data_IF_415864869273
#
_entry.id   IF_415864869273
#
_cell.length_a   1.000
_cell.length_b   1.000
_cell.length_c   1.000
_cell.angle_alpha   90.00
_cell.angle_beta   90.00
_cell.angle_gamma   90.00
#
_symmetry.space_group_name_H-M   'P 1'
#
loop_
_entity.id
_entity.type
_entity.pdbx_description
1 polymer ?
#
# COMPACT_ATOMS: atom_id res chain seq x y z
N UNK A 1 16.22 2.34 -16.80
CA UNK A 1 16.20 2.27 -15.29
C UNK A 1 14.50 2.12 -14.93
N UNK A 2 13.87 0.91 -15.18
CA UNK A 2 12.44 0.50 -14.77
C UNK A 2 12.21 0.64 -13.21
N UNK A 3 11.37 1.98 -13.56
CA UNK A 3 11.00 2.33 -12.83
C UNK A 3 9.68 1.22 -11.82
N UNK A 4 9.83 0.24 -11.47
CA UNK A 4 8.72 -0.52 -10.74
C UNK A 4 8.13 -0.03 -9.85
N UNK A 5 6.85 -0.10 -9.65
CA UNK A 5 5.98 0.45 -8.65
C UNK A 5 6.70 0.19 -7.08
N UNK A 6 7.15 1.17 -6.49
CA UNK A 6 7.90 1.15 -5.60
C UNK A 6 7.86 0.74 -4.00
N UNK A 7 7.79 -0.97 -3.83
CA UNK A 7 7.51 -1.29 -2.90
C UNK A 7 7.55 -3.15 -2.66
N UNK A 8 7.22 -3.80 -1.45
CA UNK A 8 7.05 -5.19 -1.86
C UNK A 8 5.59 -5.38 -0.86
N UNK A 9 4.69 -5.56 -1.49
CA UNK A 9 3.97 -6.37 -1.08
C UNK A 9 4.02 -7.50 0.12
N UNK A 10 4.91 -8.44 0.00
CA UNK A 10 5.29 -9.44 0.95
C UNK A 10 5.78 -8.54 2.37
N UNK A 11 6.71 -7.76 1.81
CA UNK A 11 7.26 -6.80 3.13
C UNK A 11 6.15 -6.22 3.48
N UNK A 12 5.13 -5.42 3.45
CA UNK A 12 3.89 -4.61 3.54
C UNK A 12 3.03 -5.80 4.84
N UNK A 13 2.57 -6.90 4.14
CA UNK A 13 1.94 -7.49 4.51
C UNK A 13 2.08 -7.98 5.98
N UNK A 14 3.92 -8.31 5.80
CA UNK A 14 4.77 -9.56 6.89
C UNK A 14 4.71 -8.09 8.07
N UNK A 15 5.15 -7.02 7.62
CA UNK A 15 4.83 -5.83 8.42
C UNK A 15 3.69 -5.99 9.74
N UNK A 16 2.54 -5.70 8.53
CA UNK A 16 1.15 -5.48 9.19
C UNK A 16 0.93 -6.70 10.14
N UNK A 17 0.92 -8.02 9.34
CA UNK A 17 0.75 -9.12 10.23
C UNK A 17 1.59 -9.11 11.92
N UNK A 18 2.91 -9.03 11.65
CA UNK A 18 3.43 -8.37 12.62
C UNK A 18 3.10 -7.35 14.08
N UNK A 19 2.60 -6.57 13.35
CA UNK A 19 1.81 -5.32 14.12
C UNK A 19 0.66 -6.03 15.13
N UNK A 20 -0.37 -6.71 14.17
CA UNK A 20 -1.42 -7.42 14.58
C UNK A 20 -1.04 -8.54 15.69
N UNK A 21 -0.25 -8.92 15.90
CA UNK A 21 0.01 -10.02 16.70
C UNK A 21 0.82 -9.86 17.70
N UNK A 22 1.48 -8.40 17.57
CA UNK A 22 1.55 -7.68 19.14
C UNK A 22 0.69 -6.80 19.07
N UNK A 23 -0.47 -6.60 18.91
CA UNK A 23 -1.45 -6.48 19.61
C UNK A 23 -2.55 -7.04 20.30
N UNK A 24 -2.17 -8.55 19.65
CA UNK A 24 -3.21 -9.43 20.20
C UNK A 24 -2.49 -10.14 21.85
N UNK A 25 -0.82 -10.21 21.62
CA UNK A 25 -0.51 -10.58 22.37
C UNK A 25 -0.36 -9.43 24.06
N UNK A 26 -0.22 -8.21 23.07
CA UNK A 26 -0.63 -7.26 24.18
C UNK A 26 -2.16 -7.82 25.20
N UNK A 27 -3.18 -7.47 24.00
CA UNK A 27 -4.33 -8.07 24.76
C UNK A 27 -4.48 -8.75 25.58
N UNK A 28 -3.97 -10.02 25.38
CA UNK A 28 -3.66 -11.51 26.15
C UNK A 28 -3.02 -11.25 27.22
N UNK A 29 -1.94 -10.46 27.52
CA UNK A 29 -1.37 -9.80 28.43
C UNK A 29 -1.87 -8.66 29.12
N UNK A 30 -3.17 -7.97 28.76
CA UNK A 30 -3.99 -7.26 29.29
C UNK A 30 -5.04 -7.85 29.71
N UNK A 31 -5.39 -9.03 29.77
CA UNK A 31 -6.45 -10.15 29.78
C UNK A 31 -7.01 -9.75 31.40
N UNK A 32 -6.03 -9.94 32.36
CA UNK A 32 -6.03 -10.01 33.66
C UNK A 32 -6.70 -8.70 34.47
N UNK A 33 -6.44 -7.52 33.57
CA UNK A 33 -6.56 -5.95 34.03
C UNK A 33 -8.12 -5.83 33.83
N UNK A 34 -8.68 -5.09 34.88
CA UNK A 34 -10.17 -5.15 35.24
C UNK A 34 -9.93 -3.35 33.60
N UNK A 35 -10.79 -4.23 32.82
CA UNK A 35 -11.19 -2.73 31.88
C UNK A 35 -11.44 -2.23 32.30
N UNK A 36 -12.29 -0.96 33.26
CA UNK A 36 -12.77 -0.38 33.90
C UNK A 36 -11.23 0.49 34.91
N UNK A 37 -10.21 -0.52 34.72
CA UNK A 37 -8.98 -0.03 35.39
C UNK A 37 -8.62 1.11 34.49
N UNK A 38 -7.66 2.38 34.99
CA UNK A 38 -6.30 3.06 33.76
C UNK A 38 -5.77 2.29 33.18
N UNK A 39 -5.08 1.13 34.01
CA UNK A 39 -4.14 0.68 32.89
C UNK A 39 -5.20 -0.34 32.19
N UNK A 40 -6.06 -0.62 32.31
CA UNK A 40 -6.95 -1.49 31.54
C UNK A 40 -7.72 -0.91 30.10
N UNK A 41 -7.65 0.76 29.92
CA UNK A 41 -8.18 0.89 29.26
C UNK A 41 -6.87 1.75 28.81
N UNK A 42 -5.59 1.94 29.33
CA UNK A 42 -4.45 2.41 28.25
C UNK A 42 -3.63 0.98 27.44
N UNK A 43 -3.98 0.01 27.87
CA UNK A 43 -3.58 -1.24 27.02
C UNK A 43 -4.63 -1.52 26.25
N UNK A 44 -5.85 -1.73 26.24
CA UNK A 44 -7.04 -1.57 25.02
C UNK A 44 -6.95 -0.61 24.11
N UNK A 45 -6.63 0.83 24.37
CA UNK A 45 -6.58 1.77 23.87
C UNK A 45 -4.97 1.58 23.04
N UNK A 46 -3.35 1.22 23.24
CA UNK A 46 -2.54 0.69 22.62
C UNK A 46 -2.78 -0.23 21.85
N UNK A 47 -3.55 -1.45 22.06
CA UNK A 47 -3.62 -2.71 21.44
C UNK A 47 -4.75 -2.07 20.04
N UNK A 48 -5.77 -1.25 20.36
CA UNK A 48 -6.44 -1.15 18.97
C UNK A 48 -5.69 -0.27 18.33
N UNK A 49 -4.58 0.92 18.39
CA UNK A 49 -3.68 1.37 17.64
C UNK A 49 -3.02 0.63 16.90
N UNK A 50 -2.23 -0.43 17.45
CA UNK A 50 -1.65 -1.36 17.02
C UNK A 50 -1.99 -2.16 15.52
N UNK A 51 -3.21 -2.63 16.24
CA UNK A 51 -4.57 -3.40 15.27
C UNK A 51 -4.59 -2.50 14.15
N UNK A 52 -5.15 -1.33 14.32
CA UNK A 52 -5.59 -0.78 13.29
C UNK A 52 -4.53 -0.25 11.77
N UNK A 53 -3.39 0.37 13.07
CA UNK A 53 -1.53 0.51 11.77
C UNK A 53 -1.39 -1.06 10.93
N UNK A 54 -1.70 -2.18 11.73
CA UNK A 54 -1.18 -3.17 11.13
C UNK A 54 -2.16 -3.58 10.10
N UNK A 55 -3.62 -3.66 10.22
CA UNK A 55 -4.60 -3.26 9.15
C UNK A 55 -4.08 -2.72 8.12
N UNK A 56 -3.95 -1.57 7.91
CA UNK A 56 -3.90 -0.45 6.96
C UNK A 56 -2.66 -0.85 6.44
N UNK A 57 -1.66 -1.34 6.79
CA UNK A 57 -0.64 -1.59 6.31
C UNK A 57 -1.08 -2.94 5.39
N UNK A 58 -1.34 -4.07 5.74
CA UNK A 58 -2.22 -5.51 5.18
C UNK A 58 -3.05 -4.43 3.90
N UNK A 59 -4.22 -3.74 4.14
CA UNK A 59 -4.85 -3.09 2.92
C UNK A 59 -3.94 -2.58 1.64
N UNK A 60 -2.93 -1.78 2.52
CA UNK A 60 -1.76 -1.03 1.58
C UNK A 60 -1.30 -2.15 0.62
N UNK A 61 -0.76 -3.36 0.98
CA UNK A 61 -0.01 -4.20 1.08
C UNK A 61 -0.85 -4.85 -0.31
N UNK A 62 -1.99 -5.44 0.04
CA UNK A 62 -3.43 -6.04 -1.06
C UNK A 62 -3.56 -4.76 -2.71
N UNK A 63 -3.63 -3.93 -1.88
CA UNK A 63 -3.82 -2.58 -3.50
C UNK A 63 -2.39 -2.57 -3.78
N UNK A 64 -1.13 -2.86 -3.47
CA UNK A 64 0.19 -2.72 -4.28
C UNK A 64 0.40 -4.01 -5.12
N UNK A 65 -0.19 -5.07 -4.46
CA UNK A 65 0.08 -6.27 -5.62
C UNK A 65 -1.01 -6.34 -6.36
N UNK A 66 -2.37 -5.78 -6.26
CA UNK A 66 -3.39 -5.45 -7.53
C UNK A 66 -2.70 -4.62 -8.63
N UNK A 67 -2.06 -3.66 -7.96
CA UNK A 67 -1.39 -2.79 -8.74
C UNK A 67 -0.43 -3.34 -9.90
N UNK A 68 0.28 -4.56 -9.30
CA UNK A 68 1.63 -4.78 -9.57
C UNK A 68 1.64 -6.14 -11.00
N UNK A 69 0.30 -6.62 -10.25
CA UNK A 69 -0.77 -7.75 -11.02
C UNK A 69 -0.97 -6.73 -12.40
N UNK A 70 -1.73 -5.58 -12.54
CA UNK A 70 -2.60 -5.00 -12.98
C UNK A 70 -1.71 -4.20 -13.89
N UNK A 71 -0.21 -3.79 -13.42
CA UNK A 71 0.96 -3.62 -14.08
C UNK A 71 1.37 -4.55 -15.47
N UNK A 72 1.72 -5.99 -14.89
CA UNK A 72 2.13 -6.68 -15.59
C UNK A 72 1.36 -6.86 -16.72
N UNK A 73 -0.29 -7.65 -16.58
CA UNK A 73 -0.90 -7.27 -17.29
C UNK A 73 -0.86 -6.11 -18.55
N UNK A 74 -0.58 -4.99 -18.35
CA UNK A 74 -0.67 -4.24 -19.41
C UNK A 74 0.80 -4.14 -20.27
N UNK A 75 1.55 -4.66 -19.29
CA UNK A 75 2.78 -4.76 -20.69
C UNK A 75 2.54 -5.68 -21.07
N UNK A 76 2.16 -6.77 -20.51
CA UNK A 76 1.78 -7.59 -21.84
C UNK A 76 0.80 -7.18 -23.19
N UNK A 77 -0.21 -6.95 -22.55
CA UNK A 77 -1.15 -6.03 -23.53
C UNK A 77 -0.48 -4.62 -24.90
N UNK A 78 0.60 -4.39 -24.00
CA UNK A 78 1.54 -3.17 -24.71
C UNK A 78 2.02 -3.93 -25.58
N UNK A 79 2.68 -5.05 -25.03
CA UNK A 79 3.84 -5.76 -26.04
C UNK A 79 3.46 -6.55 -27.43
N UNK A 80 2.29 -6.84 -27.24
CA UNK A 80 0.99 -7.53 -28.04
C UNK A 80 0.80 -6.46 -29.02
N UNK A 81 1.18 -4.89 -29.10
CA UNK A 81 0.74 -3.72 -29.36
C UNK A 81 1.98 -2.92 -30.42
N UNK A 82 2.87 -4.33 -30.09
CA UNK A 82 4.59 -3.33 -30.48
C UNK A 82 5.22 -2.72 -29.75
N UNK A 83 4.38 -2.22 -28.42
CA UNK A 83 4.93 -0.77 -27.27
C UNK A 83 5.84 -1.90 -26.69
N UNK A 84 6.13 -0.77 -25.18
CA UNK A 84 6.99 -1.15 -23.82
C UNK A 84 6.44 -0.36 -23.47
N UNK A 85 6.57 -0.83 -21.94
CA UNK A 85 5.89 0.01 -20.81
C UNK A 85 7.30 0.06 -19.72
N UNK A 86 7.20 1.22 -19.58
CA UNK A 86 8.62 1.76 -18.78
C UNK A 86 8.05 2.58 -17.49
N UNK A 87 7.84 2.37 -16.51
CA UNK A 87 7.44 2.40 -15.10
C UNK A 87 6.08 2.42 -15.28
N UNK A 88 5.67 3.90 -15.57
CA UNK A 88 4.20 4.37 -15.46
C UNK A 88 3.89 4.73 -17.47
N UNK A 89 4.88 4.27 -17.85
CA UNK A 89 4.84 5.73 -19.41
C UNK A 89 4.84 4.19 -20.17
N UNK A 90 3.83 4.18 -21.68
CA UNK A 90 3.74 3.80 -22.71
C UNK A 90 4.57 4.70 -23.46
N UNK A 91 6.04 3.27 -24.10
CA UNK A 91 6.63 4.23 -24.56
C UNK A 91 6.61 3.12 -26.18
N UNK A 92 7.51 3.70 -27.06
CA UNK A 92 7.22 3.39 -28.90
C UNK A 92 8.74 2.91 -28.66
N UNK A 93 8.98 1.11 -29.07
CA UNK A 93 10.60 0.42 -28.91
C UNK A 93 11.13 1.06 -30.33
N UNK A 94 12.12 1.74 -30.08
CA UNK A 94 13.31 1.97 -31.05
C UNK A 94 13.42 0.89 -32.33
N UNK A 95 12.79 1.25 -33.63
CA UNK A 95 13.44 0.12 -35.02
C UNK A 95 12.94 0.51 -36.45
N UNK A 96 12.69 0.03 -37.22
CA UNK A 96 12.62 0.43 -38.45
C UNK A 96 11.15 -0.75 -38.65
N UNK A 97 9.76 -0.23 -38.87
CA UNK A 97 8.98 -0.98 -38.53
C UNK A 97 7.79 -0.30 -39.99
N UNK A 98 6.86 -1.42 -39.88
CA UNK A 98 5.77 -1.03 -41.93
C UNK A 98 4.43 0.21 -41.17
N UNK A 99 3.99 0.58 -41.51
CA UNK A 99 3.44 1.37 -41.70
C UNK A 99 1.89 0.93 -40.71
N UNK A 100 1.47 -0.22 -41.66
CA UNK A 100 0.36 -0.74 -40.28
C UNK A 100 1.00 -0.59 -38.92
N UNK A 101 1.75 -0.99 -38.60
CA UNK A 101 2.61 -1.21 -37.10
C UNK A 101 2.15 0.12 -36.44
N UNK A 102 2.76 1.26 -37.05
CA UNK A 102 2.71 2.49 -36.76
C UNK A 102 1.60 2.97 -36.49
N UNK A 103 0.90 2.83 -37.06
CA UNK A 103 -0.65 2.84 -37.01
C UNK A 103 -1.40 2.12 -35.67
N UNK A 104 -1.05 1.27 -35.65
CA UNK A 104 -1.91 -0.02 -34.73
C UNK A 104 -1.04 0.46 -33.92
N UNK A 105 -0.06 1.17 -33.18
CA UNK A 105 0.58 1.34 -31.68
C UNK A 105 0.00 2.71 -31.69
N UNK A 106 0.22 3.66 -32.88
CA UNK A 106 -0.52 4.93 -32.26
C UNK A 106 -2.40 5.14 -32.14
N UNK A 107 -3.24 4.07 -32.58
CA UNK A 107 -4.53 3.37 -31.84
C UNK A 107 -4.58 2.59 -30.41
N UNK A 108 -3.23 2.00 -30.27
CA UNK A 108 -3.67 1.20 -28.86
C UNK A 108 -2.75 2.04 -27.49
N UNK A 109 -1.88 3.15 -27.88
CA UNK A 109 -0.93 3.92 -27.28
C UNK A 109 -2.05 4.93 -25.82
N UNK A 110 -2.88 5.53 -26.61
CA UNK A 110 -3.21 6.43 -25.42
C UNK A 110 -4.09 5.36 -24.19
N UNK A 111 -5.09 4.19 -24.96
CA UNK A 111 -5.89 3.63 -23.98
C UNK A 111 -4.69 2.59 -22.85
N UNK A 112 -3.95 2.33 -23.57
CA UNK A 112 -3.07 1.92 -22.45
C UNK A 112 -2.03 2.54 -21.27
N UNK A 113 -2.31 4.07 -21.78
CA UNK A 113 -1.49 5.36 -21.29
C UNK A 113 -2.33 5.39 -20.43
N UNK A 114 -3.80 5.54 -20.08
CA UNK A 114 -4.68 6.12 -19.82
C UNK A 114 -4.93 4.87 -18.21
N UNK A 115 -4.96 3.35 -19.01
CA UNK A 115 -4.90 2.65 -17.84
C UNK A 115 -3.59 2.61 -17.11
N UNK A 116 -2.43 2.97 -17.22
CA UNK A 116 -1.65 2.99 -16.53
C UNK A 116 -1.65 3.85 -15.58
N UNK A 117 -2.36 5.44 -15.69
CA UNK A 117 -1.91 6.83 -15.20
C UNK A 117 -3.46 6.26 -14.12
N UNK A 118 -4.60 5.46 -14.30
CA UNK A 118 -5.38 5.03 -13.18
C UNK A 118 -4.62 4.51 -12.24
N UNK A 119 -4.16 3.36 -12.80
CA UNK A 119 -3.22 2.48 -11.84
C UNK A 119 -2.03 3.32 -10.91
N UNK A 120 -1.89 4.07 -11.46
CA UNK A 120 -0.72 4.85 -10.56
C UNK A 120 -1.69 5.84 -9.44
N UNK A 121 -2.79 6.80 -10.40
CA UNK A 121 -3.12 7.53 -9.52
C UNK A 121 -4.16 6.70 -8.06
N UNK A 122 -4.35 5.35 -8.36
CA UNK A 122 -4.77 4.63 -7.14
C UNK A 122 -4.07 4.35 -6.16
N UNK A 123 -2.79 3.67 -6.79
CA UNK A 123 -1.79 3.47 -5.77
C UNK A 123 -1.30 4.50 -5.06
N UNK A 124 -1.24 5.99 -5.94
CA UNK A 124 -0.83 7.61 -4.88
C UNK A 124 -2.02 7.47 -3.60
N UNK A 125 -3.27 7.35 -4.22
CA UNK A 125 -4.10 7.82 -3.07
C UNK A 125 -3.80 6.13 -2.16
N UNK A 126 -3.99 5.19 -2.39
CA UNK A 126 -4.00 4.28 -1.37
C UNK A 126 -2.42 4.52 -0.37
N UNK A 127 -1.59 4.99 -0.79
CA UNK A 127 -0.25 5.50 -0.15
C UNK A 127 -0.68 6.35 0.40
N UNK A 128 -1.51 7.59 0.26
CA UNK A 128 -1.37 8.81 1.12
C UNK A 128 -2.40 8.05 1.94
N UNK A 129 -2.99 7.09 1.79
CA UNK A 129 -4.12 6.80 3.25
C UNK A 129 -3.46 6.16 3.92
N UNK A 130 -2.74 5.29 3.56
CA UNK A 130 -1.42 4.28 4.61
C UNK A 130 -1.04 5.49 5.29
N UNK A 131 -0.76 6.21 4.65
CA UNK A 131 0.41 6.95 5.33
C UNK A 131 -0.07 8.17 6.73
N UNK A 132 -1.34 8.71 6.36
CA UNK A 132 -2.28 9.17 7.03
C UNK A 132 -3.05 8.21 8.19
N UNK A 133 -3.27 6.74 7.89
CA UNK A 133 -3.21 5.86 9.27
C UNK A 133 -2.27 5.54 9.92
N UNK A 134 -1.26 5.48 9.54
CA UNK A 134 -0.19 5.51 10.52
C UNK A 134 0.43 6.43 10.99
N UNK A 135 0.45 7.90 11.02
CA UNK A 135 0.42 8.87 11.33
C UNK A 135 -0.38 9.71 12.68
N UNK A 136 -1.85 9.17 12.13
CA UNK A 136 -3.18 9.13 13.28
C UNK A 136 -2.65 7.97 13.98
N UNK A 137 -2.17 6.98 13.88
CA UNK A 137 -1.77 5.87 15.00
C UNK A 137 -0.58 6.31 16.09
N UNK A 138 0.34 6.66 15.20
CA UNK A 138 1.43 7.38 15.88
C UNK A 138 1.51 8.29 16.93
N UNK A 139 0.66 9.64 16.27
CA UNK A 139 0.32 10.16 17.58
C UNK A 139 -0.61 9.83 18.45
N UNK A 140 -1.71 8.96 18.18
CA UNK A 140 -2.48 8.42 19.47
C UNK A 140 -1.72 7.44 20.29
N UNK A 141 -0.62 7.10 19.69
CA UNK A 141 0.33 6.23 20.79
C UNK A 141 0.78 7.40 21.54
N UNK A 142 1.41 8.38 20.75
CA UNK A 142 2.19 9.26 21.38
C UNK A 142 1.42 10.15 22.82
N UNK A 143 0.36 10.19 22.55
CA UNK A 143 -0.87 10.87 23.67
C UNK A 143 -1.51 9.89 24.61
N UNK A 144 -1.11 7.96 24.26
CA UNK A 144 -1.39 7.17 25.05
C UNK A 144 -0.25 7.32 26.23
N UNK A 145 1.21 7.43 25.88
CA UNK A 145 2.44 7.45 25.88
C UNK A 145 2.52 8.54 27.40
N UNK A 146 2.55 10.18 26.79
CA UNK A 146 2.32 11.41 28.17
C UNK A 146 1.36 10.58 29.12
N UNK A 147 0.23 9.98 28.86
CA UNK A 147 -0.94 10.31 29.94
C UNK A 147 -0.24 8.73 30.91
N UNK A 148 0.33 7.91 30.21
CA UNK A 148 0.78 7.16 31.28
C UNK A 148 1.99 7.33 32.28
N UNK A 149 2.48 8.94 31.58
CA UNK A 149 3.74 9.73 32.35
C UNK A 149 3.43 10.40 33.30
N UNK A 150 1.94 10.98 33.06
CA UNK A 150 1.64 12.07 34.14
C UNK A 150 1.18 10.82 35.88
N UNK A 151 1.79 11.61 36.90
CA UNK A 151 1.60 10.46 37.99
C UNK A 151 0.23 10.99 38.24
N UNK A 152 -0.91 9.91 38.71
CA UNK A 152 -2.21 9.80 39.56
C UNK A 152 -1.84 10.28 40.59
#
# INVERSE_FOLDING_TARGET
>A
MTGMPAGDPASCSHMGGTLRRRAAGLAQAAYPLPADSATGRLAGAVCAQVDRAGRALQGYAQDLAEALATHERLAVRAAAAGLDVQGWRVVEPYGIVTVPTIQARREAAPDLQAALDRGNARLGRARAAVTRELQAAHAALAQIATRAELPT
#
